data_IF_047733325253
#
_entry.id   IF_047733325253
#
_cell.length_a   1.000
_cell.length_b   1.000
_cell.length_c   1.000
_cell.angle_alpha   90.00
_cell.angle_beta   90.00
_cell.angle_gamma   90.00
#
_symmetry.space_group_name_H-M   'P 1'
#
loop_
_entity.id
_entity.type
_entity.pdbx_description
1 polymer ?
#
# COMPACT_ATOMS: atom_id res chain seq x y z
N UNK A 1 5.99 12.98 -11.75
CA UNK A 1 5.30 11.44 -12.00
C UNK A 1 4.33 11.93 -12.69
N UNK A 2 3.92 11.27 -14.01
CA UNK A 2 3.21 11.05 -15.16
C UNK A 2 1.99 10.84 -14.65
N UNK A 3 1.09 11.73 -14.39
CA UNK A 3 0.03 11.30 -14.29
C UNK A 3 -1.35 10.77 -15.58
N UNK A 4 -1.48 9.50 -15.29
CA UNK A 4 -1.64 8.60 -16.27
C UNK A 4 -3.26 8.49 -16.28
N UNK A 5 -4.10 8.87 -17.35
CA UNK A 5 -5.45 8.56 -17.39
C UNK A 5 -6.13 7.10 -16.90
N UNK A 6 -7.36 7.04 -16.63
CA UNK A 6 -7.77 5.41 -16.24
C UNK A 6 -8.75 4.67 -17.86
N UNK A 7 -8.36 3.80 -18.32
CA UNK A 7 -9.66 3.27 -19.06
C UNK A 7 -10.45 1.88 -18.81
N UNK A 8 -10.99 1.46 -19.39
CA UNK A 8 -11.28 0.40 -19.35
C UNK A 8 -11.54 -0.38 -21.01
N UNK A 9 -10.52 -1.70 -21.14
CA UNK A 9 -10.95 -2.30 -21.90
C UNK A 9 -11.57 -3.50 -22.12
N UNK A 10 -12.26 -3.64 -22.90
CA UNK A 10 -13.98 -4.74 -23.10
C UNK A 10 -13.57 -6.00 -22.56
N UNK A 11 -12.05 -6.19 -22.74
CA UNK A 11 -11.49 -7.69 -22.75
C UNK A 11 -10.47 -8.16 -21.65
N UNK A 12 -9.83 -6.80 -21.32
CA UNK A 12 -8.79 -6.61 -19.89
C UNK A 12 -8.95 -6.00 -18.62
N UNK A 13 -10.38 -5.49 -18.80
CA UNK A 13 -10.44 -4.70 -17.77
C UNK A 13 -10.12 -2.91 -17.52
N UNK A 14 -10.07 -2.38 -16.61
CA UNK A 14 -9.21 -1.32 -16.17
C UNK A 14 -7.97 -1.25 -16.10
N UNK A 15 -7.14 -0.45 -17.07
CA UNK A 15 -5.81 0.11 -17.00
C UNK A 15 -5.50 1.24 -17.20
N UNK A 16 -4.14 1.77 -16.82
CA UNK A 16 -3.90 2.94 -16.74
C UNK A 16 -2.81 3.18 -17.98
N UNK A 17 -3.06 4.54 -18.70
CA UNK A 17 -2.61 5.30 -19.66
C UNK A 17 -3.15 5.33 -21.01
N UNK A 18 -2.92 5.62 -21.86
CA UNK A 18 -3.62 5.90 -23.02
C UNK A 18 -4.20 4.87 -23.54
N UNK A 19 -3.44 3.60 -23.54
CA UNK A 19 -3.64 2.69 -24.46
C UNK A 19 -3.62 1.55 -23.69
N UNK A 20 -4.77 0.11 -23.63
CA UNK A 20 -4.93 -1.04 -22.85
C UNK A 20 -3.11 -1.64 -22.97
N UNK A 21 -2.18 -2.13 -21.90
CA UNK A 21 -1.06 -2.74 -22.28
C UNK A 21 -1.18 -3.72 -22.52
N UNK A 22 -2.05 -5.05 -22.43
CA UNK A 22 -2.20 -5.98 -22.99
C UNK A 22 -2.61 -6.26 -24.47
N UNK A 23 -3.73 -5.25 -25.02
CA UNK A 23 -4.08 -5.56 -26.77
C UNK A 23 -3.56 -4.33 -27.14
N UNK A 24 -3.23 -3.31 -26.70
CA UNK A 24 -2.58 -1.57 -27.44
C UNK A 24 -3.63 -1.13 -28.06
N UNK A 25 -5.22 -1.76 -28.00
CA UNK A 25 -6.16 -1.07 -28.19
C UNK A 25 -6.36 0.34 -27.50
N UNK A 26 -7.01 1.48 -28.01
CA UNK A 26 -7.74 2.36 -26.93
C UNK A 26 -9.16 1.86 -26.68
N UNK A 27 -9.14 1.58 -24.85
CA UNK A 27 -10.44 1.46 -24.40
C UNK A 27 -11.45 2.99 -24.35
N UNK A 28 -12.61 2.60 -23.49
CA UNK A 28 -13.13 3.75 -22.90
C UNK A 28 -12.33 4.13 -21.90
N UNK A 29 -12.63 5.73 -22.39
CA UNK A 29 -11.88 6.85 -20.89
C UNK A 29 -12.64 6.41 -19.76
N UNK A 30 -12.16 6.59 -18.69
CA UNK A 30 -13.23 6.43 -17.35
C UNK A 30 -12.79 7.93 -16.37
N UNK A 31 -11.63 8.25 -16.81
CA UNK A 31 -10.86 9.41 -15.83
C UNK A 31 -9.86 9.82 -16.26
N UNK A 32 -9.63 11.28 -16.12
CA UNK A 32 -7.99 11.63 -16.71
C UNK A 32 -7.22 11.42 -15.62
N UNK A 33 -5.68 11.57 -15.47
CA UNK A 33 -4.99 11.56 -14.52
C UNK A 33 -4.81 12.20 -13.24
N UNK A 34 -5.64 13.62 -13.10
CA UNK A 34 -5.60 14.19 -12.61
C UNK A 34 -6.79 14.05 -11.75
N UNK A 35 -7.79 13.68 -12.32
CA UNK A 35 -9.25 12.99 -11.51
C UNK A 35 -8.78 12.06 -10.67
N UNK A 36 -7.94 11.05 -11.11
CA UNK A 36 -7.13 9.50 -10.85
C UNK A 36 -6.50 10.04 -9.27
N UNK A 37 -5.28 10.92 -10.02
CA UNK A 37 -4.73 11.09 -8.26
C UNK A 37 -5.46 11.45 -7.49
N UNK A 38 -6.36 13.10 -7.82
CA UNK A 38 -7.22 13.28 -6.70
C UNK A 38 -8.40 12.68 -5.90
N UNK A 39 -8.69 11.89 -7.03
CA UNK A 39 -9.57 10.56 -6.36
C UNK A 39 -8.77 9.76 -5.07
N UNK A 40 -7.51 9.16 -5.95
CA UNK A 40 -6.56 8.59 -4.71
C UNK A 40 -5.95 8.98 -3.54
N UNK A 41 -6.14 10.17 -3.37
CA UNK A 41 -5.17 11.19 -2.21
C UNK A 41 -6.46 11.05 -1.50
N UNK A 42 -7.90 11.33 -1.63
CA UNK A 42 -8.92 11.79 -1.26
C UNK A 42 -9.58 10.10 -0.37
N UNK A 43 -9.19 8.89 -1.76
CA UNK A 43 -9.57 7.50 -1.30
C UNK A 43 -8.69 7.19 0.43
N UNK A 44 -7.36 7.41 0.44
CA UNK A 44 -6.04 7.37 1.42
C UNK A 44 -6.76 7.81 2.18
N UNK A 45 -7.21 9.34 2.22
CA UNK A 45 -7.26 9.84 3.62
C UNK A 45 -8.48 9.23 4.37
N UNK A 46 -9.63 8.86 3.15
CA UNK A 46 -11.01 8.35 4.16
C UNK A 46 -10.42 7.10 5.06
N UNK A 47 -9.93 6.26 3.79
CA UNK A 47 -9.48 4.71 4.27
C UNK A 47 -8.39 4.02 5.38
N UNK A 48 -7.76 5.51 5.29
CA UNK A 48 -6.43 5.26 6.07
C UNK A 48 -6.54 5.78 7.70
N UNK A 49 -7.11 7.58 7.37
CA UNK A 49 -6.87 8.01 8.71
C UNK A 49 -8.00 8.76 9.09
N UNK A 50 -8.87 8.93 8.68
CA UNK A 50 -10.16 9.49 9.38
C UNK A 50 -11.71 8.75 8.64
N UNK A 51 -12.32 7.57 8.31
CA UNK A 51 -13.28 7.88 8.03
C UNK A 51 -14.55 8.42 8.32
N UNK A 52 -14.59 8.66 9.37
CA UNK A 52 -15.41 9.44 10.07
C UNK A 52 -15.65 10.95 9.50
N UNK A 53 -14.49 11.71 9.58
CA UNK A 53 -14.63 13.33 8.74
C UNK A 53 -15.31 12.74 7.25
N UNK A 54 -15.45 11.62 6.93
CA UNK A 54 -16.17 11.42 5.39
C UNK A 54 -17.49 10.85 6.23
N UNK A 55 -17.51 10.62 7.17
CA UNK A 55 -19.23 10.45 7.38
C UNK A 55 -19.47 9.00 7.16
N UNK A 56 -18.20 8.00 6.94
CA UNK A 56 -18.16 6.66 6.58
C UNK A 56 -17.99 5.24 7.81
N UNK A 57 -18.92 4.74 7.44
CA UNK A 57 -19.04 3.42 8.71
C UNK A 57 -17.63 2.41 8.03
N UNK A 58 -17.14 2.20 9.24
CA UNK A 58 -15.57 1.30 8.84
C UNK A 58 -15.96 0.31 9.46
N UNK A 59 -15.47 -1.24 9.14
CA UNK A 59 -15.68 -1.97 10.12
C UNK A 59 -13.97 -2.22 10.78
N UNK A 60 -13.79 -3.19 11.73
CA UNK A 60 -12.89 -3.68 12.36
C UNK A 60 -11.83 -3.69 11.57
N UNK A 61 -12.01 -4.41 10.39
CA UNK A 61 -11.06 -5.07 9.24
C UNK A 61 -11.04 -3.83 8.27
N UNK A 62 -11.63 -2.60 8.38
CA UNK A 62 -10.84 -1.43 8.04
C UNK A 62 -11.81 -1.33 6.30
N UNK A 63 -12.82 -2.17 6.23
CA UNK A 63 -14.26 -2.16 5.05
C UNK A 63 -14.84 -1.07 4.90
N UNK A 64 -14.96 -0.70 4.48
CA UNK A 64 -16.29 0.21 3.64
C UNK A 64 -17.17 -0.14 2.69
N UNK A 65 -17.99 0.37 2.48
CA UNK A 65 -19.40 0.29 1.12
C UNK A 65 -18.78 1.27 0.21
N UNK A 66 -18.36 0.63 -1.07
CA UNK A 66 -18.00 1.30 -2.44
C UNK A 66 -18.93 2.33 -2.33
N UNK A 67 -20.37 2.33 -2.38
CA UNK A 67 -21.27 3.03 -2.42
C UNK A 67 -21.29 4.41 -1.62
N UNK A 68 -20.95 3.92 -0.30
CA UNK A 68 -21.21 4.67 0.44
C UNK A 68 -19.91 5.83 0.80
N UNK A 69 -18.95 5.22 0.20
CA UNK A 69 -17.59 6.14 0.00
C UNK A 69 -17.83 7.11 -1.56
N UNK A 70 -18.33 6.72 -2.51
CA UNK A 70 -18.53 6.87 -3.99
C UNK A 70 -20.07 8.59 -2.92
N UNK A 71 -20.89 7.72 -2.22
CA UNK A 71 -21.51 9.25 -1.76
C UNK A 71 -21.18 10.20 -1.08
N UNK A 72 -20.35 10.06 0.03
CA UNK A 72 -19.45 10.60 0.74
C UNK A 72 -18.23 11.59 0.04
N UNK A 73 -17.54 11.15 -0.82
CA UNK A 73 -16.67 11.64 -1.74
C UNK A 73 -17.40 12.83 -2.94
N UNK A 74 -18.36 12.36 -3.11
CA UNK A 74 -19.47 13.50 -4.23
C UNK A 74 -20.09 14.56 -3.41
N UNK A 75 -19.59 14.52 -2.39
CA UNK A 75 -20.11 16.04 -1.24
C UNK A 75 -18.68 17.07 -1.25
N UNK A 76 -17.80 16.37 -1.91
CA UNK A 76 -16.68 17.46 -2.13
C UNK A 76 -16.89 17.90 -3.43
N UNK A 77 -16.63 19.09 -3.91
CA UNK A 77 -16.77 20.07 -4.84
C UNK A 77 -16.24 19.83 -6.04
N UNK A 78 -14.73 19.45 -5.99
CA UNK A 78 -13.93 18.58 -7.53
C UNK A 78 -14.37 17.31 -7.22
N UNK A 79 -15.32 16.48 -6.43
CA UNK A 79 -15.62 15.03 -6.49
C UNK A 79 -16.88 14.84 -6.90
N UNK A 80 -17.54 16.00 -7.58
CA UNK A 80 -19.04 15.51 -7.69
C UNK A 80 -19.35 14.15 -8.55
N UNK A 81 -18.85 13.98 -9.42
CA UNK A 81 -18.33 13.12 -10.52
C UNK A 81 -18.35 11.67 -10.66
N UNK A 82 -17.55 11.59 -8.88
CA UNK A 82 -17.42 10.44 -8.70
C UNK A 82 -18.47 9.05 -8.71
N UNK A 83 -18.38 8.03 -8.97
CA UNK A 83 -19.28 7.04 -9.18
C UNK A 83 -18.47 5.86 -8.62
N UNK A 84 -19.11 4.49 -7.93
CA UNK A 84 -18.24 3.52 -7.61
C UNK A 84 -17.26 2.87 -8.41
N UNK A 85 -17.84 2.94 -10.12
CA UNK A 85 -16.55 2.25 -11.02
C UNK A 85 -15.80 3.19 -10.85
N UNK A 86 -15.40 4.61 -10.55
CA UNK A 86 -14.34 5.60 -11.05
C UNK A 86 -13.17 4.95 -9.25
N UNK A 87 -14.00 4.66 -8.55
CA UNK A 87 -13.17 3.86 -6.85
C UNK A 87 -12.58 2.60 -7.51
N UNK A 88 -13.39 1.99 -7.94
CA UNK A 88 -12.75 0.29 -8.73
C UNK A 88 -11.85 0.80 -9.46
N UNK A 89 -12.01 1.43 -10.21
CA UNK A 89 -10.95 1.82 -11.56
C UNK A 89 -9.61 1.97 -11.28
N UNK A 90 -9.42 2.93 -10.06
CA UNK A 90 -9.11 3.51 -9.03
C UNK A 90 -7.71 2.43 -8.23
N UNK A 91 -8.84 2.02 -7.57
CA UNK A 91 -8.04 0.93 -6.56
C UNK A 91 -7.88 -0.49 -7.67
N UNK A 92 -8.17 -0.48 -8.29
CA UNK A 92 -8.03 -1.87 -9.40
C UNK A 92 -6.78 -1.76 -10.42
N UNK A 93 -5.57 -0.44 -10.61
CA UNK A 93 -4.72 0.11 -11.63
C UNK A 93 -4.32 0.80 -10.30
N UNK A 94 -4.34 0.68 -8.93
CA UNK A 94 -3.48 1.39 -8.15
C UNK A 94 -2.04 0.50 -8.25
N UNK A 95 -0.80 1.61 -8.53
CA UNK A 95 0.66 0.25 -8.64
C UNK A 95 1.24 0.12 -7.49
N UNK A 96 0.67 0.95 -6.47
CA UNK A 96 1.08 0.39 -5.15
C UNK A 96 0.26 -0.85 -4.30
N UNK A 97 -0.54 -1.19 -4.61
CA UNK A 97 -1.33 -2.38 -4.46
C UNK A 97 -2.10 -1.21 -2.84
N UNK A 98 -2.19 -0.24 -3.05
CA UNK A 98 -3.02 0.65 -1.71
C UNK A 98 -4.44 0.05 -1.11
N UNK A 99 -5.03 -0.70 -2.23
CA UNK A 99 -6.26 -0.77 -2.00
C UNK A 99 -6.74 -2.29 -2.61
N UNK A 100 -7.39 -3.03 -1.19
CA UNK A 100 -8.19 -4.40 -1.54
C UNK A 100 -9.98 -4.02 -1.83
N UNK A 101 -10.45 -4.52 -2.71
CA UNK A 101 -11.75 -4.35 -3.45
C UNK A 101 -12.08 -5.66 -3.45
N UNK A 102 -13.29 -6.31 -2.20
CA UNK A 102 -14.09 -7.09 -2.53
C UNK A 102 -15.18 -6.77 -3.27
N UNK A 103 -15.61 -7.49 -4.65
CA UNK A 103 -16.71 -6.93 -5.51
C UNK A 103 -17.53 -8.01 -5.12
N UNK A 104 -17.78 -8.80 -4.54
CA UNK A 104 -19.02 -9.46 -4.03
C UNK A 104 -20.11 -9.05 -2.77
N UNK A 105 -19.31 -8.38 -2.59
CA UNK A 105 -19.89 -7.39 -0.75
C UNK A 105 -19.75 -5.59 -1.12
N UNK A 106 -19.47 -5.78 -2.40
CA UNK A 106 -19.14 -3.91 -2.56
C UNK A 106 -18.50 -3.38 -1.47
N UNK A 107 -17.24 -4.30 -1.18
CA UNK A 107 -16.56 -3.46 0.09
C UNK A 107 -15.12 -2.87 -0.69
N UNK A 108 -14.26 -1.99 -0.16
CA UNK A 108 -13.60 -1.45 -0.18
C UNK A 108 -12.56 -1.36 1.15
N UNK A 109 -11.31 -1.26 1.39
CA UNK A 109 -10.20 -1.20 2.25
C UNK A 109 -9.18 -0.58 1.42
N UNK A 110 -8.71 0.32 2.32
CA UNK A 110 -7.00 -0.01 2.47
C UNK A 110 -6.22 -0.55 2.97
N UNK A 111 -5.29 -1.48 1.92
CA UNK A 111 -4.54 -2.58 2.11
C UNK A 111 -3.85 -2.78 2.96
N UNK A 112 -2.88 -1.39 3.86
CA UNK A 112 -2.09 -0.76 4.51
C UNK A 112 -2.14 0.63 5.06
N UNK A 113 -1.18 1.05 5.74
CA UNK A 113 -0.89 2.57 6.12
C UNK A 113 -1.43 3.04 6.59
N UNK A 114 -2.90 2.74 7.54
CA UNK A 114 -3.85 3.17 8.43
C UNK A 114 -2.73 3.70 9.57
N UNK A 115 -3.38 4.85 10.02
CA UNK A 115 -3.20 6.08 11.45
C UNK A 115 -4.19 5.32 12.53
N UNK A 116 -5.56 4.73 12.21
CA UNK A 116 -6.25 3.89 13.16
C UNK A 116 -5.85 2.54 13.49
N UNK A 117 -6.60 1.95 14.47
CA UNK A 117 -6.04 0.94 14.52
C UNK A 117 -6.72 -0.27 13.84
N UNK A 118 -6.46 -1.44 13.46
CA UNK A 118 -7.34 -2.49 12.36
C UNK A 118 -6.93 -3.62 12.80
N UNK A 119 -8.24 -4.71 12.59
CA UNK A 119 -7.98 -6.51 12.94
C UNK A 119 -7.37 -6.90 11.41
N UNK A 120 -5.91 -7.15 11.54
CA UNK A 120 -5.47 -7.82 10.09
C UNK A 120 -5.65 -9.34 10.44
N UNK A 121 -6.32 -9.79 11.17
CA UNK A 121 -6.31 -11.55 11.50
C UNK A 121 -6.70 -12.14 9.62
N UNK A 122 -8.14 -11.14 8.93
CA UNK A 122 -8.71 -11.57 7.90
C UNK A 122 -7.46 -11.63 6.74
N UNK A 123 -6.59 -11.03 6.85
CA UNK A 123 -5.40 -11.12 5.90
C UNK A 123 -4.04 -12.53 6.15
N UNK A 124 -3.83 -12.36 4.58
CA UNK A 124 -2.93 -13.72 4.13
C UNK A 124 -1.58 -13.67 5.28
N UNK A 125 -1.30 -15.20 5.23
CA UNK A 125 0.08 -14.95 6.11
C UNK A 125 1.27 -14.69 5.20
N UNK A 126 2.41 -14.20 5.97
CA UNK A 126 3.21 -13.65 4.66
C UNK A 126 4.27 -14.98 4.64
N UNK A 127 3.78 -16.45 4.72
CA UNK A 127 4.96 -17.56 5.08
C UNK A 127 5.97 -17.81 3.64
N UNK A 128 5.05 -16.99 2.33
CA UNK A 128 6.01 -17.09 1.53
C UNK A 128 7.50 -16.58 1.40
N UNK A 129 7.30 -15.42 2.64
CA UNK A 129 8.88 -14.87 2.34
C UNK A 129 9.74 -15.11 3.20
N UNK A 130 10.69 -15.56 3.00
CA UNK A 130 12.38 -15.36 3.82
C UNK A 130 12.67 -14.77 4.12
N UNK A 131 12.89 -13.37 3.71
CA UNK A 131 13.30 -12.42 3.91
C UNK A 131 11.89 -10.86 3.37
N UNK A 132 12.34 -9.97 4.46
CA UNK A 132 11.82 -8.81 3.92
C UNK A 132 13.01 -7.88 4.26
N UNK A 133 11.98 -6.37 4.14
CA UNK A 133 13.28 -5.10 3.85
C UNK A 133 12.59 -4.48 4.33
N UNK A 134 12.95 -3.33 5.04
CA UNK A 134 12.56 -1.88 5.51
C UNK A 134 14.01 -0.97 5.60
N UNK A 135 13.67 -0.28 4.59
CA UNK A 135 14.43 1.15 4.62
C UNK A 135 14.18 1.93 5.75
N UNK A 136 16.01 2.23 6.39
CA UNK A 136 15.86 3.29 7.42
C UNK A 136 17.05 4.05 7.38
N UNK A 137 16.86 5.62 8.07
CA UNK A 137 18.23 6.81 8.04
C UNK A 137 19.14 6.03 8.60
N UNK A 138 20.30 6.58 9.05
CA UNK A 138 21.66 6.33 9.73
C UNK A 138 21.44 6.75 11.05
N UNK A 139 20.91 7.53 11.33
CA UNK A 139 20.48 8.03 12.71
C UNK A 139 19.35 6.92 13.75
N UNK A 140 18.19 6.34 12.47
CA UNK A 140 17.25 5.62 12.96
C UNK A 140 17.86 4.26 13.16
N UNK A 141 19.17 3.15 12.17
CA UNK A 141 19.59 2.33 12.43
C UNK A 141 19.93 1.86 13.78
N UNK A 142 20.90 2.63 14.55
CA UNK A 142 21.41 1.85 16.09
C UNK A 142 20.04 1.47 16.83
N UNK A 143 19.19 2.30 16.69
CA UNK A 143 17.78 2.70 17.85
C UNK A 143 17.03 0.89 17.24
N UNK A 144 16.80 1.04 15.75
CA UNK A 144 16.03 -0.55 15.31
C UNK A 144 16.95 -1.35 15.90
N UNK A 145 18.38 -1.77 15.88
CA UNK A 145 18.97 -2.55 16.24
C UNK A 145 19.15 -3.50 17.48
N UNK A 146 18.82 -2.35 18.54
CA UNK A 146 18.54 -2.74 20.18
C UNK A 146 16.96 -2.62 20.23
N UNK A 147 16.44 -2.02 19.75
CA UNK A 147 14.50 -2.21 20.38
C UNK A 147 13.59 -2.99 19.35
N UNK A 148 14.17 -3.32 18.36
CA UNK A 148 13.35 -3.84 17.33
C UNK A 148 12.81 -2.79 16.16
N UNK A 149 11.88 -3.33 15.35
CA UNK A 149 11.23 -2.05 14.68
C UNK A 149 9.52 -2.18 15.33
N UNK A 150 9.21 -1.02 15.55
CA UNK A 150 7.47 -0.91 15.87
C UNK A 150 6.79 0.52 15.19
N UNK A 151 5.41 0.09 15.41
CA UNK A 151 4.82 1.61 14.92
C UNK A 151 5.46 3.02 14.67
N UNK A 152 5.58 3.74 14.04
CA UNK A 152 5.83 4.98 14.35
C UNK A 152 4.41 5.95 14.34
N UNK A 153 4.14 6.91 13.35
CA UNK A 153 3.44 7.74 13.00
C UNK A 153 1.56 6.40 11.94
N UNK A 154 2.06 5.23 12.38
CA UNK A 154 1.11 4.38 11.22
C UNK A 154 1.14 3.35 12.33
N UNK A 155 -0.35 2.69 12.30
CA UNK A 155 -0.67 1.57 13.47
C UNK A 155 0.20 0.23 13.09
N UNK A 156 0.48 0.25 11.86
CA UNK A 156 1.42 -1.16 11.80
C UNK A 156 2.85 -0.75 10.95
N UNK A 157 3.91 -1.57 10.69
CA UNK A 157 5.65 -1.53 10.21
C UNK A 157 5.03 -2.13 9.25
N UNK A 158 5.46 -1.55 7.78
CA UNK A 158 5.53 -1.89 6.82
C UNK A 158 6.88 -2.45 6.18
N UNK A 159 6.58 -3.43 5.64
CA UNK A 159 7.57 -4.66 5.28
C UNK A 159 8.17 -4.41 3.74
N UNK A 160 8.70 -4.19 2.57
CA UNK A 160 9.00 -4.32 1.63
C UNK A 160 8.95 -5.93 1.44
N UNK A 161 8.73 -6.57 0.35
CA UNK A 161 8.81 -7.50 -0.20
C UNK A 161 9.97 -7.65 -0.88
N UNK A 162 10.82 -6.62 -1.35
CA UNK A 162 11.84 -6.72 -2.53
C UNK A 162 12.41 -5.34 -1.99
N UNK A 163 14.18 -5.54 -3.17
CA UNK A 163 15.21 -4.71 -2.33
C UNK A 163 14.72 -3.21 -3.15
N UNK A 164 14.28 -3.47 -3.84
CA UNK A 164 13.59 -2.47 -5.16
C UNK A 164 12.47 -1.62 -4.50
N UNK A 165 11.52 -2.08 -3.79
CA UNK A 165 10.33 -1.33 -2.95
C UNK A 165 10.91 -0.89 -1.99
N UNK A 166 11.80 -1.37 -1.11
CA UNK A 166 12.72 -0.89 -0.05
C UNK A 166 13.20 0.35 -0.17
N UNK A 167 13.96 0.41 -1.04
CA UNK A 167 15.00 1.71 -1.78
C UNK A 167 13.81 2.25 -2.14
N UNK A 168 12.98 2.42 -2.97
CA UNK A 168 12.30 3.11 -3.57
C UNK A 168 10.95 3.90 -2.51
N UNK A 169 10.89 3.44 -1.67
CA UNK A 169 10.18 3.70 -0.38
C UNK A 169 11.13 4.79 0.48
N UNK A 170 12.69 4.36 0.82
CA UNK A 170 13.42 4.94 1.87
C UNK A 170 13.81 6.23 1.08
N UNK A 171 13.74 6.41 -0.63
CA UNK A 171 14.27 7.26 -1.35
C UNK A 171 12.91 8.40 -1.17
N UNK A 172 11.82 7.99 -0.82
CA UNK A 172 10.76 9.34 -0.30
C UNK A 172 11.75 10.45 1.14
N UNK A 173 12.35 9.66 1.67
CA UNK A 173 13.28 10.47 2.65
C UNK A 173 14.22 10.76 2.83
N UNK A 174 15.22 10.00 2.53
CA UNK A 174 16.81 9.81 2.19
C UNK A 174 17.27 9.47 1.21
N UNK A 175 18.30 10.32 0.39
CA UNK A 175 18.97 9.88 -0.88
C UNK A 175 19.50 8.70 -1.14
N UNK A 176 19.86 8.08 -0.06
CA UNK A 176 20.70 7.08 0.27
C UNK A 176 20.36 6.29 1.43
N UNK A 177 19.11 5.55 1.41
CA UNK A 177 18.91 4.74 2.89
C UNK A 177 19.64 3.58 3.10
N UNK A 178 20.04 3.19 4.63
CA UNK A 178 20.34 2.30 4.75
C UNK A 178 19.18 0.99 4.67
N UNK A 179 19.53 -0.04 4.17
CA UNK A 179 18.29 -1.22 3.60
C UNK A 179 18.45 -2.37 5.11
N UNK A 180 17.36 -2.88 5.54
CA UNK A 180 17.45 -3.77 6.91
C UNK A 180 16.71 -4.70 6.35
N UNK A 181 17.62 -5.86 6.51
CA UNK A 181 16.62 -7.31 6.30
C UNK A 181 16.33 -7.59 7.58
N UNK A 182 14.80 -8.37 7.27
CA UNK A 182 14.30 -8.96 8.38
C UNK A 182 14.04 -10.24 8.17
N UNK A 183 14.29 -11.23 9.04
CA UNK A 183 14.28 -13.07 8.71
C UNK A 183 12.87 -13.07 9.17
N UNK A 184 11.86 -13.01 7.88
CA UNK A 184 10.79 -13.14 8.27
C UNK A 184 10.40 -14.80 8.55
N UNK A 185 11.17 -15.51 7.93
CA UNK A 185 10.53 -16.83 8.31
C UNK A 185 10.91 -17.47 9.76
N UNK A 186 12.14 -16.85 10.56
CA UNK A 186 12.76 -17.33 11.65
C UNK A 186 12.00 -16.40 12.65
N UNK A 187 11.21 -14.99 12.04
CA UNK A 187 9.96 -14.73 13.26
C UNK A 187 8.86 -15.17 13.16
N UNK A 188 8.24 -15.52 11.69
CA UNK A 188 6.91 -16.27 12.30
C UNK A 188 7.04 -17.55 13.00
N UNK A 189 8.19 -18.24 12.95
CA UNK A 189 8.32 -19.55 13.40
C UNK A 189 8.26 -19.22 15.12
N UNK A 190 9.07 -18.23 15.55
CA UNK A 190 9.23 -17.78 16.86
C UNK A 190 7.76 -17.27 17.61
N UNK A 191 6.55 -17.29 16.76
CA UNK A 191 5.29 -16.74 16.94
C UNK A 191 4.99 -15.09 16.13
N UNK A 192 6.02 -14.62 15.65
CA UNK A 192 5.63 -13.00 15.11
C UNK A 192 4.96 -12.95 14.28
N UNK A 193 3.36 -12.28 13.99
CA UNK A 193 2.58 -12.11 13.19
C UNK A 193 3.01 -11.25 11.61
N UNK A 194 3.18 -12.02 11.39
CA UNK A 194 3.24 -11.37 9.94
C UNK A 194 2.57 -11.41 8.83
N UNK A 195 2.19 -10.58 8.37
CA UNK A 195 0.72 -10.54 7.03
C UNK A 195 0.89 -9.51 5.82
N UNK A 196 0.58 -11.01 4.67
CA UNK A 196 0.67 -9.77 3.69
C UNK A 196 -0.43 -8.77 2.70
N UNK A 197 -0.33 -7.61 2.96
CA UNK A 197 -0.94 -6.87 2.50
C UNK A 197 -1.11 -6.35 1.26
N UNK A 198 -0.16 -6.59 0.57
CA UNK A 198 -0.22 -6.43 -0.99
C UNK A 198 0.48 -7.37 -1.62
N UNK A 199 0.83 -7.82 -2.83
CA UNK A 199 1.91 -8.23 -4.10
C UNK A 199 3.22 -7.79 -2.94
N UNK A 200 3.78 -6.90 -2.91
CA UNK A 200 4.97 -5.56 -2.58
C UNK A 200 4.81 -5.57 -1.12
N UNK A 201 3.65 -5.51 -0.25
CA UNK A 201 4.12 -4.93 1.01
C UNK A 201 3.28 -6.00 1.87
N UNK A 202 4.20 -6.36 3.42
CA UNK A 202 4.01 -6.89 4.51
C UNK A 202 4.22 -6.03 5.42
N UNK A 203 2.66 -6.49 6.55
CA UNK A 203 2.47 -5.80 7.87
C UNK A 203 2.95 -6.42 9.16
N UNK A 204 3.42 -6.06 10.27
CA UNK A 204 3.50 -6.44 11.29
C UNK A 204 2.90 -5.69 12.47
N UNK A 205 2.97 -5.74 13.82
CA UNK A 205 2.82 -5.03 15.06
C UNK A 205 3.86 -4.66 15.38
N UNK A 206 4.97 -6.09 15.60
CA UNK A 206 6.54 -5.44 16.25
C UNK A 206 7.16 -6.42 15.15
N UNK A 207 8.15 -5.91 15.36
CA UNK A 207 9.71 -7.11 14.75
C UNK A 207 10.88 -7.20 15.85
N UNK A 208 11.07 -8.12 16.86
CA UNK A 208 12.28 -7.94 17.44
C UNK A 208 13.18 -7.67 16.96
N UNK A 209 14.83 -7.13 17.45
CA UNK A 209 15.64 -6.61 16.72
C UNK A 209 16.68 -8.04 16.50
N UNK A 210 16.53 -9.09 16.85
CA UNK A 210 17.64 -10.55 16.56
C UNK A 210 17.16 -10.95 15.38
N UNK A 211 15.91 -10.14 14.58
CA UNK A 211 15.45 -10.81 13.21
C UNK A 211 15.86 -9.86 12.58
N UNK A 212 16.55 -8.79 12.67
CA UNK A 212 16.84 -7.27 11.67
C UNK A 212 18.77 -7.23 11.77
N UNK A 213 18.95 -7.32 10.39
CA UNK A 213 20.62 -7.44 10.48
C UNK A 213 20.47 -5.94 8.83
N UNK A 214 21.47 -5.71 9.53
CA UNK A 214 22.25 -4.93 8.41
C UNK A 214 22.34 -4.88 6.59
N UNK A 215 21.48 -4.53 5.56
CA UNK A 215 22.10 -5.29 4.38
C UNK A 215 23.02 -4.21 3.63
N UNK A 216 22.99 -3.28 3.96
CA UNK A 216 23.71 -2.05 3.59
C UNK A 216 23.59 -1.11 2.83
N UNK A 217 24.10 -0.40 2.64
CA UNK A 217 23.11 1.36 2.18
C UNK A 217 22.54 1.04 0.92
N UNK A 218 21.74 1.68 -0.05
CA UNK A 218 20.72 1.69 -1.04
C UNK A 218 21.71 1.56 -2.13
N UNK A 219 22.70 2.67 -2.51
CA UNK A 219 23.86 2.81 -3.53
C UNK A 219 24.67 1.61 -3.81
N UNK A 220 24.87 0.76 -2.59
CA UNK A 220 25.68 0.00 -2.20
C UNK A 220 25.12 -1.39 -2.94
N UNK A 221 24.11 -2.03 -2.52
CA UNK A 221 22.81 -3.04 -2.78
C UNK A 221 22.44 -2.99 -4.38
N UNK A 222 22.50 -1.61 -5.17
CA UNK A 222 22.71 -1.43 -6.42
C UNK A 222 23.50 -1.88 -7.33
N UNK A 223 24.61 -1.58 -7.02
CA UNK A 223 25.88 -1.89 -7.85
C UNK A 223 26.00 -3.40 -7.88
N UNK A 224 25.86 -4.19 -6.90
CA UNK A 224 25.57 -5.40 -6.91
C UNK A 224 24.86 -5.97 -7.84
N UNK A 225 23.11 -5.66 -7.84
CA UNK A 225 22.12 -6.37 -8.00
C UNK A 225 22.11 -5.79 -9.81
N UNK A 226 23.16 -4.94 -10.37
CA UNK A 226 23.33 -4.46 -11.69
C UNK A 226 24.59 -5.79 -12.50
#
# INVERSE_FOLDING_TARGET
MDLEPIGVCPYHGFYRGERCPKCKRVGMHIMNGEEADMLSRRMTAALRHSPEKFGLSMDKHGWVKISELASALRRIRKLKWVKPTHIIAVALTDPKGRYHVNPDKGLIRASYGHTIEIDISDYPDASEYKYLYYPATEEEVDIILISGLKPSERSLIHLSTTLEQAISAGRVHTEDPIILTIDAKSAMNDGVVIKKASPYLCIAKEIPSRYINILGKASEIERVIQ
#
